data_IF_305424296251
#
_entry.id   IF_305424296251
#
_cell.length_a   1.000
_cell.length_b   1.000
_cell.length_c   1.000
_cell.angle_alpha   90.00
_cell.angle_beta   90.00
_cell.angle_gamma   90.00
#
_symmetry.space_group_name_H-M   'P 1'
#
loop_
_entity.id
_entity.type
_entity.pdbx_description
1 polymer ?
#
# COMPACT_ATOMS: atom_id res chain seq x y z
N UNK A 1 -16.19 6.77 -15.42
CA UNK A 1 -15.70 7.66 -14.50
C UNK A 1 -14.55 6.65 -13.89
N UNK A 2 -13.28 7.41 -14.16
CA UNK A 2 -11.68 6.49 -13.87
C UNK A 2 -11.54 7.79 -12.79
N UNK A 3 -10.14 6.95 -12.37
CA UNK A 3 -9.40 8.09 -11.22
C UNK A 3 -9.25 9.47 -11.23
N UNK A 4 -8.60 10.11 -12.60
CA UNK A 4 -8.61 11.21 -12.71
C UNK A 4 -9.75 12.02 -12.32
N UNK A 5 -10.69 11.65 -13.10
CA UNK A 5 -11.89 12.19 -12.54
C UNK A 5 -12.44 12.00 -11.17
N UNK A 6 -12.65 11.40 -10.91
CA UNK A 6 -12.93 11.05 -9.37
C UNK A 6 -11.74 12.10 -8.25
N UNK A 7 -10.51 12.07 -8.44
CA UNK A 7 -9.86 13.47 -7.90
C UNK A 7 -10.16 14.60 -8.62
N UNK A 8 -10.53 14.97 -9.35
CA UNK A 8 -11.10 16.17 -9.85
C UNK A 8 -11.85 16.49 -9.22
N UNK A 9 -13.04 15.77 -9.01
CA UNK A 9 -14.39 16.02 -8.25
C UNK A 9 -14.30 15.99 -6.78
N UNK A 10 -13.27 15.21 -6.27
CA UNK A 10 -13.14 15.40 -5.13
C UNK A 10 -11.85 16.76 -4.38
N UNK A 11 -11.36 17.44 -5.49
CA UNK A 11 -10.86 18.20 -5.25
C UNK A 11 -11.83 19.42 -4.98
N UNK A 12 -12.79 19.20 -6.16
CA UNK A 12 -13.98 20.45 -6.30
C UNK A 12 -14.89 20.85 -4.84
N UNK A 13 -15.20 19.39 -4.46
CA UNK A 13 -15.69 19.17 -3.23
C UNK A 13 -15.47 19.35 -2.26
N UNK A 14 -13.88 19.71 -2.04
CA UNK A 14 -13.23 20.18 -0.65
C UNK A 14 -12.52 21.32 -1.35
N UNK A 15 -12.95 22.08 -2.15
CA UNK A 15 -12.26 23.74 -2.59
C UNK A 15 -10.62 23.60 -2.26
N UNK A 16 -10.10 22.80 -3.43
CA UNK A 16 -8.75 22.41 -3.20
C UNK A 16 -8.15 23.13 -4.67
N UNK A 17 -7.38 23.83 -4.78
CA UNK A 17 -6.64 24.54 -5.76
C UNK A 17 -5.00 23.63 -5.99
N UNK A 18 -5.20 21.89 -6.15
CA UNK A 18 -4.05 20.91 -6.37
C UNK A 18 -3.77 20.04 -7.42
N UNK A 19 -2.54 20.15 -7.81
CA UNK A 19 -2.55 18.86 -8.79
C UNK A 19 -1.68 17.70 -7.81
N UNK A 20 -2.38 16.74 -8.16
CA UNK A 20 -1.77 15.48 -7.45
C UNK A 20 -1.40 14.77 -8.35
N UNK A 21 0.16 14.03 -8.09
CA UNK A 21 0.75 13.17 -8.62
C UNK A 21 -0.05 11.83 -8.28
N UNK A 22 -0.78 11.18 -8.98
CA UNK A 22 -1.07 9.98 -8.31
C UNK A 22 -0.05 9.03 -8.51
N UNK A 23 0.98 9.14 -9.18
CA UNK A 23 1.37 7.54 -9.51
C UNK A 23 2.85 7.91 -8.06
N UNK A 24 3.17 8.77 -8.03
CA UNK A 24 3.62 9.25 -6.63
C UNK A 24 3.17 8.84 -5.49
N UNK A 25 2.08 8.68 -4.67
CA UNK A 25 1.02 9.23 -4.23
C UNK A 25 1.26 7.04 -4.04
N UNK A 26 0.13 6.29 -5.08
CA UNK A 26 0.16 5.05 -5.13
C UNK A 26 2.06 4.30 -5.00
N UNK A 27 2.49 5.06 -5.32
CA UNK A 27 3.70 4.24 -5.10
C UNK A 27 4.31 4.05 -4.17
N UNK A 28 3.90 5.53 -3.08
CA UNK A 28 4.56 5.33 -1.27
C UNK A 28 3.53 4.24 -0.87
N UNK A 29 2.29 4.33 -1.16
CA UNK A 29 1.47 3.45 -0.50
C UNK A 29 1.65 2.12 -0.93
N UNK A 30 2.31 1.66 -1.79
CA UNK A 30 2.70 0.30 -2.53
C UNK A 30 3.93 0.13 -1.11
N UNK A 31 4.90 1.07 -1.41
CA UNK A 31 5.88 0.41 -0.34
C UNK A 31 5.59 0.29 0.72
N UNK A 32 4.74 1.26 1.48
CA UNK A 32 4.72 1.39 3.10
C UNK A 32 3.75 0.06 3.19
N UNK A 33 2.62 -0.41 1.91
CA UNK A 33 1.58 -1.18 2.46
C UNK A 33 2.79 -3.09 2.38
N UNK A 34 3.74 -2.86 1.79
CA UNK A 34 4.75 -4.02 1.58
C UNK A 34 5.83 -4.10 2.67
N UNK A 35 6.40 -3.14 3.43
CA UNK A 35 7.44 -3.06 4.09
C UNK A 35 6.93 -2.77 5.02
N UNK A 36 5.69 -2.25 5.56
CA UNK A 36 5.45 -1.66 7.12
C UNK A 36 4.61 -2.92 7.04
N UNK A 37 3.09 -2.32 7.05
CA UNK A 37 2.28 -3.41 6.80
C UNK A 37 1.07 -2.70 6.27
N UNK A 38 -0.28 -3.84 6.30
CA UNK A 38 -0.85 -3.28 5.33
C UNK A 38 -1.88 -1.76 5.37
N UNK A 39 -2.49 -1.30 6.62
CA UNK A 39 -2.62 -0.32 7.03
C UNK A 39 -1.85 0.55 6.89
N UNK A 40 -0.45 0.77 6.56
CA UNK A 40 0.40 1.80 6.55
C UNK A 40 0.08 2.64 5.11
N UNK A 41 0.05 2.08 4.35
CA UNK A 41 -0.72 2.50 3.18
C UNK A 41 -1.50 3.83 3.11
N UNK A 42 -2.90 3.54 3.76
CA UNK A 42 -3.11 5.30 3.86
C UNK A 42 -2.91 6.52 4.70
N UNK A 43 -2.08 5.42 5.95
CA UNK A 43 -1.40 6.16 6.96
C UNK A 43 -0.25 7.33 6.70
N UNK A 44 0.23 6.61 5.59
CA UNK A 44 1.47 6.97 4.97
C UNK A 44 0.99 8.21 3.86
N UNK A 45 0.40 7.72 3.15
CA UNK A 45 -0.11 9.01 2.24
C UNK A 45 -0.86 10.11 2.92
N UNK A 46 -1.50 9.58 3.85
CA UNK A 46 -2.02 11.02 4.78
C UNK A 46 -1.56 11.96 5.18
N UNK A 47 -0.55 10.95 5.73
CA UNK A 47 0.31 11.97 6.70
C UNK A 47 1.52 13.07 5.09
N UNK A 48 1.85 12.10 3.93
CA UNK A 48 2.32 12.94 3.19
C UNK A 48 1.77 14.30 2.64
N UNK A 49 0.26 13.74 2.46
CA UNK A 49 -0.55 15.13 2.34
C UNK A 49 -0.69 16.19 3.03
N UNK A 50 -0.53 16.40 4.74
CA UNK A 50 -0.46 17.08 5.69
C UNK A 50 1.00 17.76 6.21
N UNK A 51 1.61 16.67 5.62
CA UNK A 51 3.29 17.69 5.28
C UNK A 51 3.67 18.91 4.76
N UNK A 52 2.82 17.81 3.48
CA UNK A 52 3.26 18.93 2.10
C UNK A 52 2.46 20.37 2.21
N UNK A 53 0.79 20.21 2.70
CA UNK A 53 0.05 21.60 3.12
C UNK A 53 0.60 22.03 3.95
N UNK A 54 1.37 21.39 5.42
CA UNK A 54 1.95 22.46 6.66
C UNK A 54 3.09 23.13 6.23
N UNK A 55 4.05 22.56 5.41
CA UNK A 55 5.02 23.30 4.36
C UNK A 55 4.73 23.97 3.63
N UNK A 56 3.70 24.16 2.38
CA UNK A 56 3.45 24.64 1.40
C UNK A 56 4.43 24.54 0.50
N UNK A 57 4.20 22.95 0.45
CA UNK A 57 5.43 22.59 -0.60
C UNK A 57 4.81 22.29 -2.09
N UNK A 58 5.78 22.87 -2.97
CA UNK A 58 6.03 22.32 -4.15
C UNK A 58 5.82 21.12 -4.72
N UNK A 59 5.81 20.94 -5.93
CA UNK A 59 6.21 19.75 -6.31
C UNK A 59 7.22 18.72 -6.21
N UNK A 60 8.24 19.56 -6.13
CA UNK A 60 9.73 18.62 -5.93
C UNK A 60 9.97 18.58 -4.47
N UNK A 61 8.95 19.82 -3.75
CA UNK A 61 8.90 19.25 -2.33
C UNK A 61 8.23 18.22 -1.41
N UNK A 62 7.39 18.14 -2.21
CA UNK A 62 6.52 16.77 -2.54
C UNK A 62 7.20 15.33 -2.84
N UNK A 63 7.85 15.52 -3.89
CA UNK A 63 8.64 14.29 -3.80
C UNK A 63 10.26 13.92 -3.20
N UNK A 64 10.49 15.16 -2.43
CA UNK A 64 11.03 14.99 -1.63
C UNK A 64 10.81 14.51 -0.16
N UNK A 65 9.31 15.05 0.45
CA UNK A 65 8.69 14.59 1.20
C UNK A 65 8.57 12.83 1.08
N UNK A 66 8.26 12.69 0.04
CA UNK A 66 7.58 11.23 -0.73
C UNK A 66 9.02 10.35 -0.61
N UNK A 67 9.77 10.49 -0.80
CA UNK A 67 11.31 9.84 -1.61
C UNK A 67 11.83 9.83 0.22
N UNK A 68 11.69 10.43 1.14
CA UNK A 68 12.03 10.44 2.63
C UNK A 68 10.72 9.30 3.39
N UNK A 69 9.81 9.50 3.36
CA UNK A 69 9.02 8.28 3.43
C UNK A 69 8.85 7.16 2.83
N UNK A 70 9.16 6.70 2.01
CA UNK A 70 9.59 5.81 1.28
C UNK A 70 11.07 5.04 1.43
N UNK A 71 12.03 5.90 1.79
CA UNK A 71 13.12 5.15 2.29
C UNK A 71 12.90 4.73 4.02
N UNK A 72 11.86 5.28 4.42
CA UNK A 72 11.29 5.04 5.91
C UNK A 72 10.88 3.55 6.07
N UNK A 73 10.02 3.30 4.85
CA UNK A 73 9.60 2.20 4.75
C UNK A 73 9.88 1.23 4.21
N UNK A 74 10.93 1.36 3.69
CA UNK A 74 12.16 -0.05 3.02
C UNK A 74 12.88 -0.06 4.09
N UNK A 75 13.29 0.64 5.13
CA UNK A 75 14.50 0.36 6.11
C UNK A 75 13.42 0.13 7.58
N UNK A 76 12.03 -0.06 7.39
CA UNK A 76 11.56 -0.42 8.61
C UNK A 76 11.43 -1.52 9.22
N UNK A 77 12.17 -2.90 8.70
CA UNK A 77 11.85 -4.43 8.92
C UNK A 77 13.32 -5.15 8.50
N UNK A 78 14.49 -3.97 8.16
CA UNK A 78 15.89 -4.40 8.27
C UNK A 78 16.20 -4.21 9.94
N UNK A 79 16.32 -5.45 10.38
CA UNK A 79 17.75 -4.99 11.38
C UNK A 79 18.68 -4.84 11.00
N UNK A 80 19.89 -3.71 11.39
CA UNK A 80 21.23 -3.68 11.24
C UNK A 80 21.72 -5.24 11.86
N UNK A 81 22.12 -5.86 10.18
CA UNK A 81 22.58 -6.89 10.58
C UNK A 81 22.07 -8.18 9.99
N UNK A 82 20.85 -8.65 9.73
CA UNK A 82 19.89 -9.60 9.08
C UNK A 82 20.23 -10.36 7.38
N UNK A 83 21.22 -10.68 7.45
CA UNK A 83 21.33 -12.22 6.30
C UNK A 83 20.45 -13.01 7.72
N UNK A 84 19.46 -13.33 7.25
CA UNK A 84 18.87 -14.79 8.31
C UNK A 84 18.64 -15.40 7.57
N UNK A 85 18.39 -17.09 7.81
CA UNK A 85 18.40 -18.58 6.53
C UNK A 85 16.64 -17.87 6.81
N UNK A 86 16.18 -18.00 5.53
CA UNK A 86 14.51 -19.12 5.17
C UNK A 86 15.17 -19.89 5.92
N UNK A 87 14.32 -20.31 6.85
CA UNK A 87 13.26 -22.20 7.24
C UNK A 87 12.05 -22.01 6.29
N UNK A 88 12.91 -23.28 5.52
CA UNK A 88 12.01 -23.89 4.48
C UNK A 88 10.75 -24.94 5.76
N UNK A 89 10.04 -24.18 5.79
CA UNK A 89 8.39 -25.49 6.41
C UNK A 89 8.42 -26.56 5.60
N UNK A 90 8.62 -27.81 5.35
CA UNK A 90 7.35 -28.40 4.68
C UNK A 90 6.33 -28.42 5.08
N UNK A 91 6.27 -27.84 3.85
CA UNK A 91 4.52 -28.24 3.83
C UNK A 91 4.41 -30.08 4.07
N UNK A 92 3.15 -30.60 4.76
CA UNK A 92 2.86 -31.65 4.91
C UNK A 92 1.76 -31.86 3.83
N UNK A 93 2.11 -33.03 2.81
CA UNK A 93 1.44 -33.44 2.11
C UNK A 93 -0.08 -33.60 2.07
N UNK A 94 -0.93 -32.84 1.83
CA UNK A 94 -2.54 -33.03 2.20
C UNK A 94 -3.84 -33.33 0.99
N UNK A 95 -2.51 -34.04 0.22
CA UNK A 95 -3.72 -35.24 -0.79
C UNK A 95 -4.31 -36.11 0.23
N UNK A 96 -3.91 -36.51 1.04
CA UNK A 96 -4.83 -37.80 1.97
C UNK A 96 -5.76 -37.01 2.12
N UNK A 97 -6.06 -35.53 2.36
CA UNK A 97 -7.23 -35.72 2.62
C UNK A 97 -8.37 -35.51 1.99
N UNK A 98 -9.49 -35.91 2.22
CA UNK A 98 -10.77 -36.43 1.66
C UNK A 98 -11.62 -35.63 1.15
N UNK A 99 -11.26 -34.79 0.01
CA UNK A 99 -12.32 -33.31 -0.06
C UNK A 99 -13.64 -33.82 -0.68
N UNK A 100 -14.00 -35.20 -1.20
CA UNK A 100 -15.22 -35.81 -1.66
C UNK A 100 -15.87 -35.57 -0.86
N UNK A 101 -16.36 -34.78 0.28
CA UNK A 101 -17.53 -34.24 1.17
C UNK A 101 -17.90 -33.29 0.72
N UNK A 102 -17.57 -32.18 -0.10
CA UNK A 102 -17.74 -30.97 -0.90
C UNK A 102 -18.32 -30.80 -1.64
N UNK A 103 -18.78 -31.83 -2.48
CA UNK A 103 -19.53 -32.11 -3.83
C UNK A 103 -20.96 -32.54 -4.09
N UNK A 104 -21.37 -32.85 -3.04
CA UNK A 104 -22.54 -33.11 -2.22
C UNK A 104 -23.52 -31.58 -2.26
N UNK A 105 -24.03 -31.36 -3.35
CA UNK A 105 -24.88 -30.18 -3.47
C UNK A 105 -25.29 -29.90 -5.22
N UNK A 106 -25.27 -30.25 -5.96
CA UNK A 106 -25.66 -30.38 -7.29
C UNK A 106 -26.35 -31.41 -7.71
N UNK A 107 -27.50 -32.24 -7.44
CA UNK A 107 -28.11 -33.08 -7.76
C UNK A 107 -29.73 -33.05 -7.08
N UNK A 108 -30.20 -31.74 -6.83
CA UNK A 108 -31.63 -32.36 -6.51
C UNK A 108 -32.28 -30.71 -7.36
N UNK A 109 -32.29 -30.81 -8.54
CA UNK A 109 -33.01 -29.91 -9.24
C UNK A 109 -33.98 -30.19 -10.38
#
# INVERSE_FOLDING_TARGET
MNLHDWIDELCDALDLDAEVDEGLVLDLARVAAHNVTRPAAPISTFLLGLAAGRQGADPEKVEELAGRARALAESWDRPRGADEPKVDVEVPDDSAVDHTADVRDLEDA
#
